data_IF_619387863199
#
_entry.id   IF_619387863199
#
_cell.length_a   1.000
_cell.length_b   1.000
_cell.length_c   1.000
_cell.angle_alpha   90.00
_cell.angle_beta   90.00
_cell.angle_gamma   90.00
#
_symmetry.space_group_name_H-M   'P 1'
#
loop_
_entity.id
_entity.type
_entity.pdbx_description
1 polymer ?
#
# COMPACT_ATOMS: atom_id res chain seq x y z
N UNK A 1 50.46 9.65 -22.97
CA UNK A 1 49.19 9.38 -22.84
C UNK A 1 48.28 8.69 -22.20
N UNK A 2 48.51 7.12 -21.26
CA UNK A 2 47.83 6.20 -21.68
C UNK A 2 47.75 5.98 -20.07
N UNK A 3 48.42 6.69 -19.42
CA UNK A 3 48.28 6.12 -17.14
C UNK A 3 47.14 6.38 -16.90
N UNK A 4 46.16 7.05 -17.07
CA UNK A 4 44.70 7.46 -16.60
C UNK A 4 43.65 6.63 -17.15
N UNK A 5 43.92 5.62 -17.87
CA UNK A 5 42.65 4.81 -18.58
C UNK A 5 41.86 4.19 -18.07
N UNK A 6 42.82 3.47 -16.74
CA UNK A 6 42.07 2.20 -15.44
C UNK A 6 40.87 3.40 -14.70
N UNK A 7 41.53 4.60 -14.17
CA UNK A 7 40.56 5.38 -13.58
C UNK A 7 40.04 5.87 -13.80
N UNK A 8 39.67 6.22 -15.43
CA UNK A 8 38.35 6.90 -16.03
C UNK A 8 37.22 5.56 -16.07
N UNK A 9 38.24 4.40 -16.59
CA UNK A 9 36.64 3.41 -16.53
C UNK A 9 36.01 2.92 -15.53
N UNK A 10 36.90 2.96 -14.35
CA UNK A 10 36.25 2.86 -12.98
C UNK A 10 35.39 4.07 -12.40
N UNK A 11 36.20 5.45 -13.12
CA UNK A 11 34.66 6.68 -12.71
C UNK A 11 33.52 6.34 -13.64
N UNK A 12 33.46 6.00 -15.03
CA UNK A 12 32.55 6.04 -15.70
C UNK A 12 31.93 4.31 -15.41
N UNK A 13 32.08 3.88 -14.70
CA UNK A 13 31.14 2.23 -14.11
C UNK A 13 30.66 2.50 -13.19
N UNK A 14 31.40 3.64 -12.13
CA UNK A 14 30.10 3.95 -11.08
C UNK A 14 29.21 5.23 -11.70
N UNK A 15 29.57 5.63 -12.28
CA UNK A 15 28.28 7.11 -12.83
C UNK A 15 27.66 5.59 -13.45
N UNK A 16 27.41 4.81 -14.35
CA UNK A 16 26.82 3.95 -14.65
C UNK A 16 25.95 3.23 -13.69
N UNK A 17 26.61 3.03 -12.79
CA UNK A 17 25.95 2.54 -11.55
C UNK A 17 24.90 2.90 -10.87
N UNK A 18 25.37 4.41 -10.79
CA UNK A 18 24.38 5.69 -9.94
C UNK A 18 22.93 5.71 -10.82
N UNK A 19 23.52 6.05 -12.08
CA UNK A 19 22.44 6.31 -13.08
C UNK A 19 21.47 5.11 -13.17
N UNK A 20 21.97 3.89 -13.12
CA UNK A 20 21.32 2.38 -13.10
C UNK A 20 20.10 2.12 -11.60
N UNK A 21 20.70 2.83 -10.71
CA UNK A 21 19.96 2.54 -9.25
C UNK A 21 18.72 3.94 -9.06
N UNK A 22 18.47 5.15 -10.21
CA UNK A 22 17.89 5.81 -10.00
C UNK A 22 16.54 5.87 -10.90
N UNK A 23 16.24 4.02 -11.28
CA UNK A 23 15.17 3.76 -12.08
C UNK A 23 14.16 3.07 -10.68
N UNK A 24 13.59 4.29 -10.02
CA UNK A 24 12.72 3.54 -9.05
C UNK A 24 11.51 3.19 -9.40
N UNK A 25 10.88 1.94 -9.58
CA UNK A 25 10.21 1.52 -10.48
C UNK A 25 8.23 2.08 -9.48
N UNK A 26 7.76 2.84 -10.28
CA UNK A 26 6.42 3.34 -9.09
C UNK A 26 5.66 2.31 -9.24
N UNK A 27 4.53 2.03 -8.74
CA UNK A 27 3.23 1.10 -8.57
C UNK A 27 2.51 2.27 -8.58
N UNK A 28 1.28 2.09 -9.30
CA UNK A 28 -0.04 2.46 -9.25
C UNK A 28 -1.18 2.04 -9.83
N UNK A 29 -2.21 1.66 -8.43
CA UNK A 29 -3.47 1.67 -8.98
C UNK A 29 -4.36 1.97 -9.95
N UNK A 30 -4.88 2.24 -11.09
CA UNK A 30 -5.83 3.13 -11.29
C UNK A 30 -7.49 3.18 -11.24
N UNK A 31 -7.13 1.20 -10.71
CA UNK A 31 -8.61 0.69 -10.83
C UNK A 31 -9.62 1.04 -11.93
N UNK A 32 -9.06 0.83 -13.48
CA UNK A 32 -9.77 0.96 -14.59
C UNK A 32 -10.32 -0.71 -14.65
N UNK A 33 -9.47 -1.56 -14.26
CA UNK A 33 -9.94 -3.09 -14.06
C UNK A 33 -9.35 -3.25 -12.17
N UNK A 34 -9.65 -4.46 -11.75
CA UNK A 34 -9.74 -5.09 -10.44
C UNK A 34 -7.72 -5.34 -10.76
N UNK A 35 -7.31 -6.01 -11.31
CA UNK A 35 -6.10 -6.71 -11.87
C UNK A 35 -5.70 -7.68 -10.37
N UNK A 36 -4.73 -7.30 -9.95
CA UNK A 36 -4.69 -8.30 -8.56
C UNK A 36 -5.31 -8.27 -7.23
N UNK A 37 -5.87 -7.45 -7.15
CA UNK A 37 -6.52 -6.43 -6.18
C UNK A 37 -7.31 -7.83 -6.01
N UNK A 38 -7.69 -7.94 -4.32
CA UNK A 38 -8.89 -8.91 -4.15
C UNK A 38 -10.32 -8.54 -4.45
N UNK A 39 -10.76 -9.74 -5.07
CA UNK A 39 -12.33 -9.32 -4.75
C UNK A 39 -12.94 -10.52 -3.53
N UNK A 40 -13.71 -9.87 -2.94
CA UNK A 40 -14.43 -10.01 -1.82
C UNK A 40 -15.78 -9.81 -2.19
N UNK A 41 -16.94 -11.08 -1.82
CA UNK A 41 -17.95 -11.06 -1.72
C UNK A 41 -18.72 -11.97 -0.74
N UNK A 42 -18.32 -11.45 0.80
CA UNK A 42 -18.53 -12.30 1.71
C UNK A 42 -19.99 -11.58 2.88
N UNK A 43 -20.56 -12.02 3.69
CA UNK A 43 -21.53 -11.95 4.25
C UNK A 43 -20.70 -10.65 4.93
N UNK A 44 -19.82 -10.67 5.70
CA UNK A 44 -19.26 -9.73 6.29
C UNK A 44 -17.98 -8.20 5.88
N UNK A 45 -17.78 -8.53 4.03
CA UNK A 45 -17.18 -7.70 3.33
C UNK A 45 -18.05 -8.14 2.12
N UNK A 46 -17.93 -6.70 1.60
CA UNK A 46 -18.00 -6.83 -0.05
C UNK A 46 -16.22 -5.76 -0.28
N UNK A 47 -15.70 -6.39 -1.04
CA UNK A 47 -14.88 -5.49 -1.97
C UNK A 47 -14.32 -5.79 -3.62
N UNK A 48 -14.56 -4.58 -3.92
CA UNK A 48 -14.01 -4.52 -5.48
C UNK A 48 -14.04 -3.31 -6.33
N UNK A 49 -13.77 -3.42 -7.78
CA UNK A 49 -13.68 -2.29 -8.68
C UNK A 49 -15.38 -2.03 -8.72
N UNK A 50 -15.80 -0.67 -8.84
CA UNK A 50 -16.46 -0.07 -8.99
C UNK A 50 -16.31 1.67 -10.09
N UNK A 51 -16.48 1.68 -11.29
CA UNK A 51 -16.84 3.02 -11.18
C UNK A 51 -15.30 3.86 -11.31
N UNK A 52 -14.05 2.64 -11.90
CA UNK A 52 -13.19 2.93 -11.92
C UNK A 52 -12.22 3.33 -10.25
N UNK A 53 -12.75 3.07 -9.55
CA UNK A 53 -12.44 3.01 -7.76
C UNK A 53 -12.20 1.32 -7.54
N UNK A 54 -11.80 1.13 -6.33
CA UNK A 54 -11.66 0.08 -5.16
C UNK A 54 -12.75 0.57 -4.10
N UNK A 55 -13.93 0.23 -4.32
CA UNK A 55 -14.95 0.22 -2.96
C UNK A 55 -14.84 -0.59 -2.13
N UNK A 56 -15.00 -0.89 -0.68
CA UNK A 56 -14.43 -1.09 0.57
C UNK A 56 -16.03 -1.16 1.40
N UNK A 57 -16.80 -2.12 1.73
CA UNK A 57 -18.05 -1.83 2.41
C UNK A 57 -17.75 -3.31 3.74
N UNK A 58 -17.68 -2.91 4.78
CA UNK A 58 -17.79 -3.59 5.68
C UNK A 58 -19.50 -3.66 6.62
N UNK A 59 -20.00 -4.62 6.19
CA UNK A 59 -20.98 -5.42 6.10
C UNK A 59 -21.55 -5.40 7.83
N UNK A 60 -22.24 -5.22 8.86
CA UNK A 60 -22.46 -5.03 10.10
C UNK A 60 -22.62 -6.71 10.43
N UNK A 61 -21.72 -7.70 11.43
CA UNK A 61 -20.98 -9.07 11.71
C UNK A 61 -20.52 -9.03 12.89
N UNK A 62 -20.41 -10.43 13.20
CA UNK A 62 -20.28 -10.47 14.28
C UNK A 62 -18.15 -10.27 14.50
N UNK A 63 -17.79 -10.39 12.75
CA UNK A 63 -16.77 -9.94 12.74
C UNK A 63 -16.34 -9.64 11.42
N UNK A 64 -15.82 -9.22 10.88
CA UNK A 64 -14.21 -8.16 11.59
C UNK A 64 -14.45 -6.62 11.85
N UNK A 65 -13.61 -6.29 12.78
CA UNK A 65 -13.13 -4.80 13.19
C UNK A 65 -12.47 -4.59 12.06
N UNK A 66 -11.69 -4.97 11.47
CA UNK A 66 -10.57 -4.71 10.47
C UNK A 66 -10.75 -5.44 9.16
N UNK A 67 -10.58 -4.89 7.98
CA UNK A 67 -10.30 -5.39 6.31
C UNK A 67 -9.21 -4.09 5.64
N UNK A 68 -8.67 -5.21 4.99
CA UNK A 68 -7.70 -4.72 3.94
C UNK A 68 -7.70 -5.57 2.67
N UNK A 69 -6.95 -4.94 1.96
CA UNK A 69 -7.24 -5.54 0.35
C UNK A 69 -5.49 -5.23 -0.40
N UNK A 70 -5.01 -6.35 -1.14
CA UNK A 70 -3.61 -5.69 -1.47
C UNK A 70 -3.96 -6.20 -2.79
N UNK A 71 -2.60 -5.89 -3.92
CA UNK A 71 -2.32 -6.46 -4.97
C UNK A 71 -1.63 -7.51 -4.91
N UNK A 72 -1.11 -8.22 -3.97
CA UNK A 72 -0.09 -8.72 -3.53
C UNK A 72 1.30 -8.48 -3.98
N UNK A 73 1.24 -7.32 -3.74
CA UNK A 73 2.52 -6.58 -4.10
C UNK A 73 3.89 -6.38 -2.97
N UNK A 74 4.88 -6.14 -2.84
CA UNK A 74 5.64 -6.45 -1.67
C UNK A 74 7.04 -5.29 -2.04
N UNK A 75 6.96 -4.16 -1.46
CA UNK A 75 7.58 -3.03 -1.55
C UNK A 75 8.76 -2.82 -0.14
N UNK A 76 9.73 -2.36 -0.25
CA UNK A 76 10.55 -2.24 0.94
C UNK A 76 10.34 -0.74 1.49
N UNK A 77 11.31 0.49 1.10
CA UNK A 77 11.42 1.19 1.76
C UNK A 77 10.60 2.72 0.71
N UNK A 78 9.75 3.26 0.76
CA UNK A 78 9.32 4.25 0.07
C UNK A 78 7.93 4.99 0.38
N UNK A 79 7.57 6.17 -0.96
CA UNK A 79 6.92 7.32 -0.68
C UNK A 79 5.13 6.14 -0.90
N UNK A 80 4.33 6.13 0.11
CA UNK A 80 3.05 5.60 -0.04
C UNK A 80 1.84 6.32 -0.23
N UNK A 81 1.34 6.92 -1.30
CA UNK A 81 0.00 7.29 -1.15
C UNK A 81 -1.40 6.88 -1.54
N UNK A 82 -2.22 6.96 -0.96
CA UNK A 82 -3.69 6.72 -1.52
C UNK A 82 -4.50 7.50 -1.36
N UNK A 83 -5.60 8.16 -2.36
CA UNK A 83 -6.74 8.89 -2.50
C UNK A 83 -8.20 8.10 -1.61
N UNK A 84 -8.34 7.98 -0.73
CA UNK A 84 -9.41 7.88 -0.38
C UNK A 84 -10.47 8.64 0.51
N UNK A 85 -12.06 8.19 0.41
CA UNK A 85 -13.17 9.06 0.77
C UNK A 85 -14.34 7.97 1.63
N UNK A 86 -14.76 8.72 2.56
CA UNK A 86 -15.56 7.64 3.06
C UNK A 86 -17.03 7.92 2.36
N UNK A 87 -17.66 6.84 1.90
CA UNK A 87 -19.13 6.72 1.47
C UNK A 87 -20.13 6.71 2.41
N UNK A 88 -20.10 6.01 3.78
CA UNK A 88 -20.95 5.80 4.49
C UNK A 88 -20.19 5.13 5.87
N UNK A 89 -21.27 5.60 7.15
CA UNK A 89 -20.05 4.82 8.04
C UNK A 89 -20.19 5.56 9.13
N UNK A 90 -19.87 5.65 10.38
CA UNK A 90 -19.42 6.07 11.48
C UNK A 90 -18.14 7.28 11.48
N UNK A 91 -18.10 8.44 11.71
CA UNK A 91 -17.65 9.68 10.98
C UNK A 91 -15.96 9.11 11.92
N UNK A 92 -16.30 8.29 13.30
CA UNK A 92 -14.53 7.83 13.88
C UNK A 92 -14.39 6.12 13.41
N UNK A 93 -14.62 5.83 12.35
CA UNK A 93 -14.07 4.82 11.52
C UNK A 93 -12.97 5.07 10.72
N UNK A 94 -11.95 4.44 11.14
CA UNK A 94 -10.62 4.37 10.66
C UNK A 94 -10.30 3.59 9.05
N UNK A 95 -9.99 4.58 8.11
CA UNK A 95 -9.26 4.35 7.06
C UNK A 95 -8.19 4.34 6.51
N UNK A 96 -6.96 3.72 5.49
CA UNK A 96 -6.58 3.87 5.35
C UNK A 96 -5.35 2.69 4.82
N UNK A 97 -3.96 3.00 5.26
CA UNK A 97 -2.84 2.02 4.51
C UNK A 97 -2.10 1.19 5.58
N UNK A 98 -2.22 -0.14 5.59
CA UNK A 98 -1.18 -1.36 6.11
C UNK A 98 -0.02 -1.48 5.51
N UNK A 99 0.98 -1.53 6.76
CA UNK A 99 2.33 -1.46 5.91
C UNK A 99 3.12 -2.53 6.52
N UNK A 100 3.92 -3.80 5.50
CA UNK A 100 4.85 -4.55 6.45
C UNK A 100 3.69 -5.61 6.99
N UNK A 101 2.70 -5.60 6.57
CA UNK A 101 1.76 -6.78 7.01
C UNK A 101 2.46 -8.06 6.79
N UNK A 102 2.29 -8.87 8.08
CA UNK A 102 2.59 -10.48 8.56
C UNK A 102 1.35 -11.02 8.61
N UNK A 103 0.45 -11.15 7.84
CA UNK A 103 -0.89 -12.54 7.92
C UNK A 103 -0.16 -13.51 8.72
N UNK A 104 0.54 -14.27 8.99
CA UNK A 104 0.71 -15.45 9.63
C UNK A 104 1.01 -14.94 11.24
N UNK A 105 1.36 -13.85 11.38
CA UNK A 105 1.38 -13.57 13.03
C UNK A 105 0.68 -12.07 13.61
N UNK A 106 -0.21 -12.06 12.39
CA UNK A 106 -1.25 -10.49 12.06
C UNK A 106 -0.53 -9.51 12.98
N UNK A 107 0.50 -9.40 12.70
CA UNK A 107 1.27 -7.87 13.01
C UNK A 107 1.57 -7.04 11.54
N UNK A 108 0.97 -5.55 11.99
CA UNK A 108 1.47 -4.91 10.60
C UNK A 108 1.18 -2.84 11.35
N UNK A 109 1.91 -2.00 10.63
CA UNK A 109 1.81 -0.91 10.72
C UNK A 109 0.62 -0.51 10.19
N UNK A 110 0.05 0.30 10.89
CA UNK A 110 -1.01 1.21 10.04
C UNK A 110 -1.25 2.62 10.30
N UNK A 111 -1.65 3.36 9.29
CA UNK A 111 -1.69 4.72 8.97
C UNK A 111 -3.08 4.75 8.78
N UNK A 112 -4.23 5.48 9.68
CA UNK A 112 -5.76 5.36 9.49
C UNK A 112 -6.05 6.91 9.63
N UNK A 113 -7.26 7.25 8.51
CA UNK A 113 -7.82 8.49 9.24
C UNK A 113 -9.38 8.63 9.14
N UNK A 114 -10.05 8.88 10.12
CA UNK A 114 -11.17 9.04 10.37
C UNK A 114 -12.30 10.07 9.73
N UNK A 115 -13.29 10.68 8.97
CA UNK A 115 -13.73 11.17 8.35
C UNK A 115 -13.96 12.36 9.08
N UNK A 116 -13.81 12.57 10.22
CA UNK A 116 -14.00 13.59 11.32
C UNK A 116 -12.54 14.18 11.29
N UNK A 117 -11.71 13.40 10.52
CA UNK A 117 -10.18 14.33 10.53
C UNK A 117 -8.98 14.05 11.08
N UNK A 118 -9.39 12.80 12.31
CA UNK A 118 -8.70 12.17 13.16
C UNK A 118 -7.32 11.28 12.80
N UNK A 119 -6.03 11.57 12.73
CA UNK A 119 -5.21 10.76 12.05
C UNK A 119 -4.30 9.86 12.99
N UNK A 120 -4.55 8.50 12.92
CA UNK A 120 -3.71 7.65 13.50
C UNK A 120 -2.25 6.92 12.61
N UNK A 121 -1.06 6.74 13.70
CA UNK A 121 -0.52 5.79 13.46
C UNK A 121 -0.01 4.76 14.49
N UNK A 122 -0.01 3.32 14.01
CA UNK A 122 0.19 2.52 15.08
C UNK A 122 0.63 1.17 14.62
N UNK A 123 0.64 0.05 15.46
CA UNK A 123 1.40 -1.14 15.14
C UNK A 123 0.33 -1.85 15.98
N UNK A 124 0.01 -2.89 14.55
CA UNK A 124 -1.04 -3.53 15.06
C UNK A 124 -0.43 -5.07 15.54
N UNK A 125 -0.45 -5.42 17.18
CA UNK A 125 0.20 -6.88 16.94
C UNK A 125 -0.97 -7.93 17.35
N UNK A 126 -0.85 -9.31 17.16
CA UNK A 126 -1.53 -10.16 17.92
C UNK A 126 -2.75 -10.17 17.11
N UNK A 127 -3.27 -9.63 16.27
CA UNK A 127 -4.58 -9.22 16.16
C UNK A 127 -5.58 -8.04 16.59
N UNK A 128 -5.84 -7.31 15.62
CA UNK A 128 -6.76 -6.03 15.78
C UNK A 128 -7.81 -6.37 15.13
#
# INVERSE_FOLDING_TARGET
MLRNLPARLTLLMLLASLLITGCQSEYLATFDEIGRWSQDDRADVVGGVENGQYVMNLLAGEQPRTYWATAGESFADGMFEVDVTQIKGDANAGFGLAFRVDEELGQFYLFEISADGYAWVGLCKNGC
#
